data_IF_358424514986
#
_entry.id   IF_358424514986
#
_cell.length_a   1.000
_cell.length_b   1.000
_cell.length_c   1.000
_cell.angle_alpha   90.00
_cell.angle_beta   90.00
_cell.angle_gamma   90.00
#
_symmetry.space_group_name_H-M   'P 1'
#
loop_
_entity.id
_entity.type
_entity.pdbx_description
1 polymer ?
#
# COMPACT_ATOMS: atom_id res chain seq x y z
N UNK A 1 -7.96 -28.12 40.99
CA UNK A 1 -7.34 -27.69 40.26
C UNK A 1 -7.44 -28.19 39.13
N UNK A 2 -7.38 -29.07 38.29
CA UNK A 2 -7.83 -29.73 37.35
C UNK A 2 -9.14 -28.91 36.15
N UNK A 3 -9.83 -28.61 36.73
CA UNK A 3 -11.47 -28.39 36.63
C UNK A 3 -11.27 -26.53 35.99
N UNK A 4 -10.12 -25.94 36.40
CA UNK A 4 -9.80 -24.22 36.14
C UNK A 4 -9.04 -24.16 35.06
N UNK A 5 -7.92 -24.78 34.43
CA UNK A 5 -7.17 -25.37 33.43
C UNK A 5 -7.98 -25.47 32.20
N UNK A 6 -8.95 -26.11 32.14
CA UNK A 6 -9.69 -26.86 31.35
C UNK A 6 -10.91 -25.57 30.75
N UNK A 7 -10.78 -24.60 31.48
CA UNK A 7 -11.85 -23.52 31.12
C UNK A 7 -11.45 -22.53 30.10
N UNK A 8 -9.67 -22.15 31.10
CA UNK A 8 -9.04 -21.26 30.43
C UNK A 8 -8.82 -21.57 29.09
N UNK A 9 -8.31 -22.92 28.95
CA UNK A 9 -7.95 -23.42 27.30
C UNK A 9 -9.42 -23.53 26.18
N UNK A 10 -10.14 -23.34 26.75
CA UNK A 10 -11.69 -23.11 26.03
C UNK A 10 -11.97 -21.89 25.80
N UNK A 11 -11.28 -21.23 26.80
CA UNK A 11 -11.93 -19.32 26.45
C UNK A 11 -10.83 -19.04 25.43
N UNK A 12 -9.62 -19.55 25.91
CA UNK A 12 -8.57 -18.85 24.41
C UNK A 12 -8.52 -19.35 23.33
N UNK A 13 -9.38 -20.68 23.23
CA UNK A 13 -9.44 -21.40 21.60
C UNK A 13 -10.23 -20.51 20.85
N UNK A 14 -11.97 -19.97 21.84
CA UNK A 14 -12.73 -19.45 21.05
C UNK A 14 -12.48 -18.13 20.85
N UNK A 15 -11.50 -17.68 21.01
CA UNK A 15 -11.13 -16.01 21.15
C UNK A 15 -10.07 -15.96 19.82
N UNK A 16 -9.68 -17.15 19.10
CA UNK A 16 -9.01 -17.26 18.11
C UNK A 16 -9.81 -17.59 16.99
N UNK A 17 -11.02 -18.14 17.19
CA UNK A 17 -11.61 -18.62 16.16
C UNK A 17 -12.34 -17.63 15.25
N UNK A 18 -12.53 -16.45 16.92
CA UNK A 18 -13.29 -15.42 16.08
C UNK A 18 -13.10 -14.70 14.86
N UNK A 19 -11.54 -14.04 15.13
CA UNK A 19 -10.36 -13.46 14.40
C UNK A 19 -10.50 -13.85 13.04
N UNK A 20 -10.43 -15.73 12.49
CA UNK A 20 -10.10 -15.36 11.68
C UNK A 20 -11.42 -15.54 10.83
N UNK A 21 -12.99 -15.63 11.04
CA UNK A 21 -14.06 -15.51 10.56
C UNK A 21 -14.69 -13.86 10.68
N UNK A 22 -14.20 -12.98 11.20
CA UNK A 22 -14.22 -11.58 10.99
C UNK A 22 -13.45 -11.27 9.62
N UNK A 23 -12.17 -11.83 9.57
CA UNK A 23 -11.91 -11.59 8.32
C UNK A 23 -12.01 -12.32 7.07
N UNK A 24 -12.36 -13.81 7.05
CA UNK A 24 -13.14 -14.13 5.73
C UNK A 24 -14.14 -13.23 5.26
N UNK A 25 -15.43 -12.58 6.49
CA UNK A 25 -16.37 -12.42 5.80
C UNK A 25 -16.43 -10.98 5.40
N UNK A 26 -15.04 -10.14 5.37
CA UNK A 26 -14.75 -8.63 4.92
C UNK A 26 -14.29 -8.55 3.40
N UNK A 27 -13.71 -9.81 3.06
CA UNK A 27 -13.51 -10.94 1.55
C UNK A 27 -14.17 -11.33 0.64
N UNK A 28 -15.45 -11.72 1.54
CA UNK A 28 -16.83 -12.05 0.77
C UNK A 28 -17.43 -11.14 0.60
N UNK A 29 -17.60 -10.60 1.32
CA UNK A 29 -18.56 -9.57 1.31
C UNK A 29 -18.15 -8.17 0.28
N UNK A 30 -16.87 -8.02 -0.15
CA UNK A 30 -16.31 -7.55 -1.14
C UNK A 30 -16.83 -8.13 -1.95
N UNK A 31 -16.42 -9.41 -2.30
CA UNK A 31 -16.31 -10.04 -3.81
C UNK A 31 -17.79 -10.14 -4.09
N UNK A 32 -18.70 -10.20 -3.45
CA UNK A 32 -20.28 -10.00 -3.74
C UNK A 32 -20.55 -8.61 -4.34
N UNK A 33 -19.72 -7.63 -3.89
CA UNK A 33 -20.08 -6.01 -4.56
C UNK A 33 -19.28 -5.49 -5.99
N UNK A 34 -17.53 -6.33 -5.34
CA UNK A 34 -16.46 -5.38 -6.40
C UNK A 34 -16.02 -6.75 -7.63
N UNK A 35 -15.95 -6.07 -8.37
CA UNK A 35 -14.70 -6.45 -9.61
C UNK A 35 -13.33 -6.34 -9.04
N UNK A 36 -12.73 -7.54 -8.75
CA UNK A 36 -11.28 -7.93 -8.29
C UNK A 36 -10.17 -8.05 -9.27
N UNK A 37 -9.28 -6.97 -9.63
CA UNK A 37 -7.99 -6.82 -10.45
C UNK A 37 -6.99 -6.70 -9.92
N UNK A 38 -6.14 -7.28 -9.63
CA UNK A 38 -5.15 -8.12 -8.90
C UNK A 38 -3.97 -7.93 -9.51
N UNK A 39 -2.75 -7.22 -8.75
CA UNK A 39 -1.42 -7.07 -9.85
C UNK A 39 -1.51 -6.60 -11.02
N UNK A 40 -2.35 -5.56 -11.61
CA UNK A 40 -2.34 -5.05 -13.01
C UNK A 40 -1.18 -4.25 -12.43
N UNK A 41 -0.12 -4.34 -13.78
CA UNK A 41 1.54 -3.39 -13.54
C UNK A 41 0.82 -2.41 -14.81
N UNK A 42 0.64 -1.39 -13.63
CA UNK A 42 0.39 -0.12 -14.65
C UNK A 42 1.79 0.73 -14.97
N UNK A 43 1.42 0.47 -16.29
CA UNK A 43 2.74 1.25 -16.97
C UNK A 43 3.29 2.82 -16.90
N UNK A 44 4.40 2.86 -16.42
CA UNK A 44 4.93 4.38 -16.34
C UNK A 44 5.74 5.15 -17.51
N UNK A 45 5.99 6.12 -18.04
CA UNK A 45 6.81 6.81 -19.30
C UNK A 45 7.91 5.93 -19.73
N UNK A 46 8.33 5.93 -18.09
CA UNK A 46 10.10 5.38 -18.56
C UNK A 46 9.92 3.83 -18.63
N UNK A 47 8.94 3.38 -18.87
CA UNK A 47 8.78 2.01 -19.36
C UNK A 47 8.88 1.18 -17.84
N UNK A 48 9.07 1.15 -16.90
CA UNK A 48 8.70 0.83 -15.50
C UNK A 48 7.34 0.63 -15.32
N UNK A 49 7.16 -0.81 -14.62
CA UNK A 49 5.49 -0.38 -14.46
C UNK A 49 5.26 -1.37 -12.53
N UNK A 50 4.25 -0.77 -12.50
CA UNK A 50 4.02 -0.80 -10.77
C UNK A 50 2.39 -1.12 -10.94
N UNK A 51 2.85 -2.57 -9.29
CA UNK A 51 1.70 -3.44 -9.35
C UNK A 51 0.85 -2.89 -8.81
N UNK A 52 -0.55 -3.13 -9.12
CA UNK A 52 -1.46 -2.02 -8.54
C UNK A 52 -3.07 -3.56 -7.92
N UNK A 53 -3.87 -3.25 -7.13
CA UNK A 53 -4.75 -3.71 -6.83
C UNK A 53 -6.07 -2.95 -7.05
N UNK A 54 -6.80 -3.30 -7.60
CA UNK A 54 -8.13 -2.58 -8.20
C UNK A 54 -9.06 -2.97 -7.86
N UNK A 55 -10.24 -2.82 -6.68
CA UNK A 55 -11.31 -3.25 -6.74
C UNK A 55 -12.78 -1.93 -7.00
N UNK A 56 -14.00 -2.27 -7.65
CA UNK A 56 -14.30 -1.69 -8.50
C UNK A 56 -16.23 -1.99 -8.34
N UNK A 57 -16.55 -0.91 -8.09
CA UNK A 57 -18.50 -1.41 -8.37
C UNK A 57 -18.72 -2.45 -9.65
N UNK A 58 -19.60 -3.52 -9.23
CA UNK A 58 -20.17 -4.52 -10.63
C UNK A 58 -21.31 -3.26 -11.02
N UNK A 59 -20.90 -2.65 -12.05
CA UNK A 59 -21.90 -1.61 -12.61
C UNK A 59 -21.12 -1.12 -14.22
N UNK A 60 -21.78 -0.91 -14.93
CA UNK A 60 -21.79 -0.77 -16.70
C UNK A 60 -21.16 0.88 -16.58
N UNK A 61 -21.76 1.88 -15.30
CA UNK A 61 -21.18 3.50 -15.19
C UNK A 61 -20.00 3.51 -14.59
N UNK A 62 -19.19 4.73 -15.42
CA UNK A 62 -18.14 4.96 -15.65
C UNK A 62 -18.11 5.52 -13.73
N UNK A 63 -16.71 4.83 -13.05
CA UNK A 63 -17.04 5.72 -11.52
C UNK A 63 -15.49 6.98 -11.47
N UNK A 64 -15.92 6.96 -10.18
CA UNK A 64 -14.62 8.12 -9.39
C UNK A 64 -13.91 7.07 -8.72
N UNK A 65 -12.42 7.50 -8.66
CA UNK A 65 -11.23 6.43 -8.31
C UNK A 65 -11.02 7.01 -6.87
N UNK A 66 -10.79 6.59 -6.07
CA UNK A 66 -10.32 6.43 -4.66
C UNK A 66 -8.55 5.70 -4.76
N UNK A 67 -7.76 6.79 -5.01
CA UNK A 67 -6.33 6.60 -5.19
C UNK A 67 -5.02 6.57 -3.92
N UNK A 68 -4.72 5.21 -3.27
CA UNK A 68 -3.57 5.22 -2.22
C UNK A 68 -2.28 4.33 -2.99
N UNK A 69 -1.34 5.14 -2.33
CA UNK A 69 -0.17 4.58 -3.09
C UNK A 69 1.06 4.56 -1.83
N UNK A 70 1.43 3.24 -2.19
CA UNK A 70 2.21 3.18 -0.41
C UNK A 70 3.67 1.96 -0.90
N UNK A 71 4.70 2.26 0.48
CA UNK A 71 5.57 1.52 0.32
C UNK A 71 5.52 0.29 1.21
N UNK A 72 4.52 0.30 1.56
CA UNK A 72 3.83 -0.50 2.58
C UNK A 72 3.44 -2.22 1.65
N UNK A 73 3.19 -3.61 2.23
CA UNK A 73 3.05 -4.14 2.06
C UNK A 73 1.25 -4.63 2.04
N UNK A 74 0.70 -3.99 1.03
CA UNK A 74 -0.81 -4.46 0.93
C UNK A 74 -1.26 -5.71 0.06
N UNK A 75 -0.26 -6.77 0.19
CA UNK A 75 -0.60 -8.01 -0.55
C UNK A 75 -0.64 -9.23 0.07
N UNK A 76 -0.51 -8.93 1.37
CA UNK A 76 -0.31 -10.03 2.67
C UNK A 76 -1.91 -10.39 2.54
N UNK A 77 -1.84 -11.90 2.10
CA UNK A 77 -2.91 -12.68 2.71
C UNK A 77 -3.35 -13.83 3.80
N UNK A 78 -2.01 -13.67 4.61
CA UNK A 78 -2.21 -15.31 5.59
C UNK A 78 -2.41 -14.00 6.73
N UNK A 79 -1.89 -13.18 7.28
CA UNK A 79 -2.70 -12.63 8.57
C UNK A 79 -2.92 -11.41 8.90
N UNK A 80 -4.01 -11.25 8.17
CA UNK A 80 -4.97 -10.44 8.74
C UNK A 80 -5.24 -9.01 8.36
N UNK A 81 -4.06 -8.53 9.37
CA UNK A 81 -4.34 -6.94 9.35
C UNK A 81 -4.23 -5.84 8.35
N UNK A 82 -3.17 -5.99 7.30
CA UNK A 82 -3.09 -5.01 6.69
C UNK A 82 -4.06 -6.15 5.20
N UNK A 83 -4.28 -6.93 4.80
CA UNK A 83 -5.12 -7.43 4.00
C UNK A 83 -6.61 -6.82 4.46
N UNK A 84 -6.77 -6.98 5.73
CA UNK A 84 -8.27 -6.69 6.00
C UNK A 84 -8.61 -4.78 6.50
N UNK A 85 -7.81 -4.22 6.38
CA UNK A 85 -7.50 -2.88 6.28
C UNK A 85 -8.17 -2.21 4.85
N UNK A 86 -6.88 -2.76 3.55
CA UNK A 86 -6.84 -2.98 2.71
C UNK A 86 -8.68 -3.17 1.67
N UNK A 87 -9.05 -4.14 2.21
CA UNK A 87 -10.21 -5.25 1.64
C UNK A 87 -11.55 -4.42 2.24
N UNK A 88 -11.60 -3.99 3.89
CA UNK A 88 -12.56 -2.64 4.36
C UNK A 88 -12.18 -1.54 3.68
N UNK A 89 -10.87 -0.67 3.30
CA UNK A 89 -11.41 0.28 2.52
C UNK A 89 -11.54 0.32 1.18
N UNK A 90 -11.75 -0.76 0.45
CA UNK A 90 -11.98 -1.23 -0.51
C UNK A 90 -13.65 -1.43 -0.73
N UNK A 91 -13.61 -2.35 0.43
CA UNK A 91 -15.51 -2.29 0.93
C UNK A 91 -16.30 -1.04 0.57
N UNK A 92 -15.29 -0.10 1.53
CA UNK A 92 -16.41 1.61 1.78
C UNK A 92 -16.22 1.69 0.77
N UNK A 93 -15.39 2.15 0.19
CA UNK A 93 -15.28 3.01 -1.44
C UNK A 93 -16.03 2.25 -2.35
N UNK A 94 -15.98 1.26 -2.49
CA UNK A 94 -16.79 0.43 -3.49
C UNK A 94 -18.46 0.70 -3.39
N UNK A 95 -18.67 0.20 -2.16
CA UNK A 95 -20.48 0.55 -1.88
C UNK A 95 -20.77 2.07 -1.87
N UNK A 96 -20.21 3.11 -1.94
CA UNK A 96 -19.98 4.28 -1.89
C UNK A 96 -20.18 4.78 -3.71
N UNK A 97 -20.25 3.89 -4.27
CA UNK A 97 -19.61 3.74 -5.94
C UNK A 97 -18.29 4.48 -6.50
N UNK A 98 -17.64 3.93 -5.77
CA UNK A 98 -15.97 4.29 -5.95
C UNK A 98 -15.20 3.20 -6.60
N UNK A 99 -14.48 3.50 -7.42
CA UNK A 99 -13.42 2.25 -7.48
C UNK A 99 -12.37 2.46 -6.30
N UNK A 100 -11.72 1.59 -5.67
CA UNK A 100 -10.86 1.73 -4.70
C UNK A 100 -9.54 1.27 -5.45
N UNK A 101 -8.34 2.39 -6.49
CA UNK A 101 -7.16 1.71 -6.31
C UNK A 101 -5.97 1.53 -5.11
N UNK A 102 -4.74 0.88 -5.49
CA UNK A 102 -3.65 0.56 -4.30
C UNK A 102 -3.06 0.40 -4.83
N UNK A 103 -1.61 0.58 -4.98
CA UNK A 103 -0.47 0.65 -5.37
C UNK A 103 0.98 0.75 -5.28
N UNK A 104 1.79 -0.54 -5.10
CA UNK A 104 2.97 -0.41 -4.46
C UNK A 104 3.92 0.74 -5.13
N UNK A 105 4.82 1.12 -4.09
CA UNK A 105 6.07 2.20 -5.07
C UNK A 105 6.48 1.47 -5.89
N UNK A 106 7.29 2.26 -6.76
CA UNK A 106 8.61 1.98 -7.47
C UNK A 106 9.43 1.10 -6.67
N UNK A 107 10.00 -0.06 -7.30
CA UNK A 107 11.12 -0.72 -6.90
C UNK A 107 10.51 -1.38 -4.94
N UNK A 108 9.34 -1.22 -4.63
CA UNK A 108 8.39 -2.02 -3.93
C UNK A 108 7.85 -3.61 -4.02
N UNK A 109 7.89 -4.34 -3.17
CA UNK A 109 7.04 -5.47 -3.78
C UNK A 109 6.88 -6.38 -4.87
N UNK A 110 5.48 -5.73 -5.92
CA UNK A 110 5.84 -6.58 -7.22
C UNK A 110 6.00 -5.60 -8.28
N UNK A 111 5.80 -4.11 -7.84
CA UNK A 111 6.43 -2.85 -8.85
C UNK A 111 7.72 -2.94 -9.08
N UNK A 112 8.41 -3.04 -10.31
CA UNK A 112 9.53 -2.78 -11.02
C UNK A 112 10.16 -1.69 -10.49
N UNK A 113 11.59 -1.51 -10.73
CA UNK A 113 12.57 -0.57 -10.65
C UNK A 113 13.22 -0.53 -9.41
N UNK A 114 14.04 0.46 -8.92
CA UNK A 114 14.22 0.79 -7.61
C UNK A 114 13.61 1.79 -7.15
N UNK A 115 13.34 1.69 -5.87
CA UNK A 115 12.77 2.43 -4.72
C UNK A 115 13.88 3.60 -3.98
N UNK A 116 13.36 4.49 -4.17
CA UNK A 116 13.88 5.98 -3.35
C UNK A 116 12.31 6.61 -2.87
N UNK A 117 13.37 7.24 -1.45
CA UNK A 117 12.81 7.58 -0.35
C UNK A 117 11.19 8.52 -0.65
N UNK A 118 10.50 8.79 -0.45
CA UNK A 118 9.08 9.30 -0.81
C UNK A 118 8.69 9.55 -2.84
N UNK A 119 8.65 8.64 -3.17
CA UNK A 119 8.39 7.89 -4.77
C UNK A 119 9.17 8.88 -5.52
N UNK A 120 10.50 9.15 -5.84
CA UNK A 120 11.03 9.21 -7.34
C UNK A 120 10.89 8.53 -7.97
N UNK A 121 10.54 8.68 -9.51
CA UNK A 121 10.48 9.65 -9.51
C UNK A 121 8.70 10.39 -9.38
N UNK A 122 8.72 11.68 -9.70
CA UNK A 122 7.52 11.98 -8.89
C UNK A 122 6.67 12.03 -9.95
N UNK A 123 7.18 11.76 -11.25
CA UNK A 123 6.18 11.74 -12.36
C UNK A 123 5.54 10.04 -12.33
N UNK A 124 5.71 9.47 -11.13
CA UNK A 124 4.55 7.80 -11.14
C UNK A 124 4.07 8.35 -10.75
N UNK A 125 2.93 9.52 -9.91
CA UNK A 125 1.82 9.27 -9.49
C UNK A 125 1.12 10.29 -10.89
N UNK A 126 1.50 11.07 -11.66
CA UNK A 126 1.23 11.68 -12.44
C UNK A 126 0.63 10.53 -13.56
N UNK A 127 1.26 9.91 -14.17
CA UNK A 127 1.52 8.69 -14.94
C UNK A 127 -0.06 7.60 -15.04
N UNK A 128 0.47 7.47 -13.11
CA UNK A 128 -0.84 6.14 -12.80
C UNK A 128 -2.52 7.11 -12.78
N UNK A 129 -1.94 8.70 -12.63
CA UNK A 129 -3.36 9.19 -12.98
C UNK A 129 -4.07 9.18 -14.41
N UNK A 130 -2.98 9.18 -15.35
CA UNK A 130 -2.76 9.62 -16.96
C UNK A 130 -3.52 7.88 -17.15
N UNK A 131 -3.12 6.50 -16.91
CA UNK A 131 -3.52 5.57 -16.79
C UNK A 131 -4.83 5.17 -16.27
N UNK A 132 -5.17 5.40 -15.28
CA UNK A 132 -6.86 5.41 -14.41
C UNK A 132 -7.70 6.20 -14.64
N UNK A 133 -7.26 7.55 -15.49
CA UNK A 133 -8.48 8.26 -16.22
C UNK A 133 -8.57 7.32 -17.48
N UNK A 134 -7.49 6.72 -18.47
CA UNK A 134 -8.03 6.31 -19.85
C UNK A 134 -8.79 4.94 -19.25
N UNK A 135 -9.13 4.17 -18.81
CA UNK A 135 -9.92 3.12 -18.21
C UNK A 135 -11.55 3.13 -18.16
N UNK A 136 -12.03 2.10 -19.19
CA UNK A 136 -13.43 1.72 -19.16
C UNK A 136 -14.35 2.47 -18.44
N UNK A 137 -13.86 1.81 -17.35
CA UNK A 137 -14.60 1.93 -16.14
C UNK A 137 -14.78 2.99 -15.12
N UNK A 138 -12.97 4.14 -15.56
CA UNK A 138 -12.99 5.58 -15.31
C UNK A 138 -14.00 5.77 -15.45
N UNK A 139 -14.40 7.15 -14.83
CA UNK A 139 -14.82 8.86 -15.25
C UNK A 139 -13.79 9.86 -15.18
N UNK A 140 -12.93 9.79 -15.01
CA UNK A 140 -11.45 10.76 -15.08
C UNK A 140 -11.46 10.78 -13.76
N UNK A 141 -12.11 10.90 -12.57
CA UNK A 141 -12.36 11.63 -11.37
C UNK A 141 -11.41 11.53 -10.06
N UNK A 142 -10.32 11.42 -10.08
CA UNK A 142 -9.56 10.87 -8.81
C UNK A 142 -8.97 11.90 -7.49
N UNK A 143 -9.80 11.01 -6.49
CA UNK A 143 -9.02 11.52 -4.72
C UNK A 143 -7.80 10.79 -4.63
N UNK A 144 -6.79 11.08 -3.64
CA UNK A 144 -5.93 10.29 -2.99
C UNK A 144 -6.55 10.71 -1.48
N UNK A 145 -5.74 9.40 -1.15
CA UNK A 145 -5.47 9.16 0.52
C UNK A 145 -4.98 8.34 0.63
N UNK A 146 -3.89 8.89 1.49
CA UNK A 146 -3.22 8.03 2.64
C UNK A 146 -2.75 8.84 3.97
N UNK A 147 -1.78 8.09 4.71
CA UNK A 147 -1.31 8.72 5.96
C UNK A 147 0.11 8.25 6.26
N UNK A 148 0.95 9.75 7.09
CA UNK A 148 2.14 9.37 7.27
C UNK A 148 3.25 9.39 5.83
N UNK A 149 4.07 8.16 5.55
CA UNK A 149 5.03 8.06 4.01
C UNK A 149 3.73 7.63 3.01
N UNK A 150 2.54 7.28 3.19
CA UNK A 150 1.30 7.08 2.12
C UNK A 150 1.12 8.66 1.73
N UNK A 151 1.27 9.35 2.32
CA UNK A 151 0.67 10.82 2.18
C UNK A 151 1.37 11.76 1.53
N UNK A 152 2.62 11.20 1.88
CA UNK A 152 3.82 12.32 1.87
C UNK A 152 4.15 12.50 -0.05
N UNK A 153 3.39 11.31 -1.10
CA UNK A 153 3.85 11.91 -2.08
C UNK A 153 2.89 12.31 -3.00
N UNK A 154 1.50 12.58 -2.30
CA UNK A 154 0.16 13.19 -2.75
C UNK A 154 0.66 14.96 -2.77
N UNK A 155 1.55 15.60 -2.24
CA UNK A 155 1.89 16.79 -2.10
C UNK A 155 2.72 17.04 -3.32
N UNK A 156 3.92 16.34 -3.33
CA UNK A 156 4.22 16.01 -4.46
C UNK A 156 4.12 15.98 -5.72
N UNK A 157 2.87 14.90 -5.99
CA UNK A 157 2.30 15.09 -7.40
C UNK A 157 1.03 16.12 -7.56
N UNK A 158 0.63 16.94 -6.75
CA UNK A 158 -0.31 17.68 -6.43
C UNK A 158 0.25 18.97 -7.00
N UNK A 159 1.85 19.02 -7.06
CA UNK A 159 2.35 20.24 -7.72
C UNK A 159 2.78 20.00 -9.01
N UNK A 160 2.67 18.59 -9.48
CA UNK A 160 2.57 18.56 -11.49
C UNK A 160 1.09 18.87 -11.77
N UNK A 161 -0.29 19.74 -11.06
CA UNK A 161 -1.13 19.90 -11.35
C UNK A 161 -1.89 18.79 -12.50
N UNK A 162 -2.10 17.42 -12.23
CA UNK A 162 -2.97 16.69 -12.72
C UNK A 162 -4.13 17.19 -13.22
N UNK A 163 -5.03 17.15 -14.17
CA UNK A 163 -6.43 17.82 -14.60
C UNK A 163 -7.01 16.53 -13.61
N UNK A 164 -7.40 15.57 -13.44
CA UNK A 164 -8.01 14.31 -13.29
C UNK A 164 -7.46 14.32 -11.35
N UNK A 165 -6.81 14.87 -10.73
CA UNK A 165 -6.42 14.66 -9.68
C UNK A 165 -7.53 16.08 -8.73
N UNK A 166 -8.27 15.63 -8.52
CA UNK A 166 -9.47 16.41 -7.88
C UNK A 166 -9.53 16.78 -6.49
N UNK A 167 -8.97 15.85 -5.60
CA UNK A 167 -9.08 16.18 -4.41
C UNK A 167 -8.17 14.73 -3.47
N UNK A 168 -7.74 15.77 -2.08
CA UNK A 168 -6.44 15.01 -1.40
C UNK A 168 -6.75 14.55 -0.37
N UNK A 169 -6.33 13.46 0.54
CA UNK A 169 -6.59 13.66 2.09
C UNK A 169 -4.97 13.26 2.78
N UNK A 170 -4.28 13.82 2.74
CA UNK A 170 -2.66 13.46 3.15
C UNK A 170 -2.78 13.77 4.42
N UNK A 171 -3.18 12.71 5.27
CA UNK A 171 -3.13 12.51 6.80
C UNK A 171 -1.59 12.66 7.41
N UNK A 172 -1.46 12.94 8.34
CA UNK A 172 0.08 12.99 9.30
C UNK A 172 1.22 13.02 8.33
N UNK A 173 1.07 14.06 7.06
CA UNK A 173 2.20 13.73 6.53
C UNK A 173 3.58 14.32 7.33
N UNK A 174 5.00 14.17 6.75
CA UNK A 174 5.61 15.11 7.12
C UNK A 174 6.22 16.24 6.39
N UNK A 175 7.16 17.01 6.43
CA UNK A 175 7.49 18.38 6.06
C UNK A 175 8.18 17.92 5.02
N UNK A 176 8.22 16.40 4.29
CA UNK A 176 9.01 15.92 3.35
C UNK A 176 10.44 15.84 3.51
N UNK A 177 11.10 15.66 2.66
CA UNK A 177 12.96 15.26 2.77
C UNK A 177 13.37 16.05 1.17
N UNK A 178 14.53 16.68 1.41
CA UNK A 178 15.48 17.42 0.38
C UNK A 178 15.62 19.07 0.99
N UNK A 179 15.40 19.49 -0.34
CA UNK A 179 15.80 20.95 -0.59
C UNK A 179 14.77 21.76 -1.08
N UNK A 180 14.36 22.98 -0.27
CA UNK A 180 13.71 23.86 -0.39
C UNK A 180 14.51 25.30 -0.89
N UNK A 181 15.32 25.67 -1.87
CA UNK A 181 15.94 26.93 -2.13
C UNK A 181 17.02 26.70 -1.68
N UNK A 182 17.35 27.84 -0.62
CA UNK A 182 18.88 27.42 0.02
C UNK A 182 18.56 26.61 1.36
N UNK A 183 17.42 26.14 1.51
CA UNK A 183 16.93 25.58 3.00
C UNK A 183 16.95 24.00 3.10
N UNK A 184 17.85 22.99 3.85
CA UNK A 184 17.63 21.45 3.53
C UNK A 184 16.36 21.57 4.52
N UNK A 185 15.32 20.46 4.16
CA UNK A 185 14.34 20.72 4.90
C UNK A 185 14.81 19.24 6.12
N UNK A 186 14.64 19.85 7.44
CA UNK A 186 14.97 18.78 8.22
C UNK A 186 13.98 17.91 9.05
N UNK A 187 12.65 18.51 8.89
CA UNK A 187 11.52 17.70 9.45
C UNK A 187 11.61 16.40 10.16
N UNK A 188 12.04 15.48 8.77
CA UNK A 188 11.97 14.64 9.09
C UNK A 188 13.26 13.45 9.40
N UNK A 189 14.25 13.99 9.62
CA UNK A 189 15.97 13.60 9.66
C UNK A 189 16.40 14.44 10.74
N UNK A 190 16.10 15.93 11.06
CA UNK A 190 16.65 16.31 12.26
C UNK A 190 15.60 17.30 13.18
N UNK A 191 15.95 17.47 14.43
CA UNK A 191 15.17 18.05 15.00
C UNK A 191 15.89 18.98 15.97
N UNK A 192 16.06 20.31 15.45
CA UNK A 192 17.05 21.28 16.27
C UNK A 192 18.64 20.58 16.64
N UNK A 193 18.79 19.92 15.40
CA UNK A 193 20.23 19.31 14.85
C UNK A 193 20.78 17.82 15.61
N UNK A 194 19.77 17.03 16.05
CA UNK A 194 19.33 15.81 16.52
C UNK A 194 18.63 15.04 15.44
N UNK A 195 19.40 13.47 15.37
CA UNK A 195 18.49 13.00 14.33
C UNK A 195 16.95 12.40 14.92
N UNK A 196 16.44 12.01 14.09
CA UNK A 196 15.20 11.41 14.28
C UNK A 196 15.26 10.35 14.12
N UNK A 197 15.52 9.41 15.48
CA UNK A 197 15.60 8.04 15.51
C UNK A 197 14.23 7.43 15.20
N UNK A 198 13.07 7.60 15.27
CA UNK A 198 12.36 6.95 14.81
C UNK A 198 12.28 7.04 13.03
N UNK A 199 12.55 7.85 12.48
CA UNK A 199 12.69 8.10 11.00
C UNK A 199 13.61 7.46 10.45
N UNK A 200 14.98 7.07 10.85
CA UNK A 200 16.27 6.08 10.53
C UNK A 200 15.57 4.87 10.87
N UNK A 201 14.97 4.58 11.71
CA UNK A 201 14.23 2.91 12.27
C UNK A 201 13.22 2.62 11.06
N UNK A 202 12.80 3.10 10.57
CA UNK A 202 11.60 3.01 9.82
C UNK A 202 12.19 2.92 8.58
N UNK A 203 13.47 3.68 8.13
CA UNK A 203 13.85 3.99 6.52
C UNK A 203 14.72 2.46 6.41
N UNK A 204 15.58 2.34 7.62
CA UNK A 204 15.93 0.81 7.67
C UNK A 204 14.99 -0.23 7.27
N UNK A 205 13.93 0.11 8.29
CA UNK A 205 13.12 -1.52 7.92
C UNK A 205 12.10 -1.13 6.73
N UNK A 206 12.02 -0.10 6.09
CA UNK A 206 11.40 0.07 4.56
C UNK A 206 12.54 -0.34 3.46
N UNK A 207 13.38 -0.64 3.47
CA UNK A 207 14.89 -0.47 2.50
C UNK A 207 15.08 -1.71 1.97
N UNK A 208 14.77 -2.83 2.69
CA UNK A 208 15.82 -3.90 2.55
C UNK A 208 14.94 -5.03 2.14
N UNK A 209 15.84 -5.97 0.92
CA UNK A 209 15.72 -6.50 -0.14
C UNK A 209 14.52 -7.64 -0.13
N UNK A 210 14.88 -8.04 1.37
CA UNK A 210 13.62 -9.22 1.52
C UNK A 210 12.24 -9.12 1.29
N UNK A 211 12.12 -7.79 0.98
CA UNK A 211 10.77 -7.59 0.96
C UNK A 211 10.20 -7.54 -0.67
N UNK A 212 10.88 -7.64 -1.34
CA UNK A 212 10.66 -8.21 -2.71
C UNK A 212 11.14 -9.62 -3.25
N UNK A 213 9.47 -9.87 -3.69
CA UNK A 213 9.64 -11.47 -3.92
C UNK A 213 10.48 -11.35 -5.30
N UNK A 214 11.21 -12.54 -5.23
CA UNK A 214 11.75 -13.15 -6.84
C UNK A 214 10.79 -13.60 -7.88
N UNK A 215 10.75 -12.39 -8.69
CA UNK A 215 9.80 -12.54 -9.79
C UNK A 215 10.20 -13.09 -10.86
N UNK A 216 10.31 -14.38 -11.38
CA UNK A 216 10.58 -15.17 -12.85
C UNK A 216 10.54 -13.86 -14.12
N UNK A 217 11.87 -13.70 -14.49
CA UNK A 217 11.66 -12.90 -16.14
C UNK A 217 10.09 -13.45 -17.31
N UNK A 218 9.91 -12.55 -17.53
CA UNK A 218 8.58 -12.55 -17.98
C UNK A 218 7.42 -13.02 -17.63
N UNK A 219 7.26 -13.55 -15.84
CA UNK A 219 6.08 -13.34 -15.42
C UNK A 219 4.60 -12.61 -15.42
N UNK A 220 4.01 -13.53 -15.99
CA UNK A 220 2.50 -12.66 -16.24
C UNK A 220 2.14 -12.39 -15.25
N UNK A 221 0.42 -11.25 -15.43
CA UNK A 221 0.11 -11.26 -13.98
C UNK A 221 -1.04 -12.28 -13.12
N UNK A 222 -1.06 -13.41 -13.86
CA UNK A 222 -1.44 -14.50 -13.47
C UNK A 222 -0.06 -14.98 -12.28
N UNK A 223 0.71 -15.18 -12.85
CA UNK A 223 2.07 -15.73 -11.64
C UNK A 223 2.39 -14.54 -11.02
N UNK A 224 2.22 -13.38 -11.26
CA UNK A 224 2.34 -12.52 -9.85
C UNK A 224 1.21 -12.68 -8.70
N UNK A 225 0.03 -12.80 -9.02
CA UNK A 225 -1.30 -13.41 -8.44
C UNK A 225 -1.07 -14.27 -7.41
N UNK A 226 -0.35 -15.31 -8.46
CA UNK A 226 0.17 -16.76 -7.82
C UNK A 226 1.33 -16.95 -6.67
N UNK A 227 1.73 -16.08 -7.06
CA UNK A 227 3.48 -15.81 -6.59
C UNK A 227 2.90 -15.18 -4.75
N UNK A 228 2.01 -13.88 -4.92
CA UNK A 228 1.43 -13.17 -4.57
C UNK A 228 0.59 -13.87 -2.74
N UNK A 229 0.46 -14.85 -3.30
CA UNK A 229 -0.30 -15.93 -2.34
C UNK A 229 0.76 -16.69 -1.60
N UNK A 230 1.48 -17.23 -2.05
CA UNK A 230 2.85 -18.25 -1.33
C UNK A 230 3.80 -17.24 -0.76
N UNK A 231 3.69 -15.50 -0.97
CA UNK A 231 4.60 -14.90 -0.03
C UNK A 231 4.26 -15.18 0.87
N UNK A 232 2.75 -14.52 1.08
CA UNK A 232 2.33 -13.98 2.88
C UNK A 232 2.99 -15.57 3.28
N UNK A 233 2.97 -16.61 2.82
CA UNK A 233 3.00 -18.02 3.71
C UNK A 233 4.25 -18.35 4.36
N UNK A 234 5.29 -17.07 3.99
CA UNK A 234 6.37 -17.24 4.41
C UNK A 234 6.61 -16.39 5.71
N UNK A 235 7.66 -17.15 6.47
CA UNK A 235 7.68 -16.27 7.75
C UNK A 235 7.95 -14.93 8.16
N UNK A 236 7.16 -14.36 8.71
CA UNK A 236 7.15 -13.03 8.49
C UNK A 236 8.66 -12.10 8.89
N UNK A 237 8.60 -11.11 8.30
CA UNK A 237 9.94 -10.51 8.33
C UNK A 237 10.61 -10.31 9.64
N UNK A 238 11.49 -10.55 10.01
CA UNK A 238 12.18 -10.70 11.39
C UNK A 238 11.88 -9.06 11.89
N UNK A 239 11.43 -8.86 13.17
CA UNK A 239 11.36 -7.54 13.57
C UNK A 239 12.82 -6.96 13.29
N UNK A 240 12.54 -5.41 12.56
CA UNK A 240 14.34 -5.06 12.22
C UNK A 240 14.41 -5.06 14.00
N UNK A 241 15.75 -5.68 14.30
CA UNK A 241 16.66 -5.55 15.10
C UNK A 241 17.54 -3.92 15.27
N UNK A 242 16.50 -3.47 16.13
CA UNK A 242 17.04 -1.79 16.57
C UNK A 242 18.08 -1.82 17.31
N UNK A 243 18.83 -2.74 17.78
CA UNK A 243 20.00 -2.94 18.47
C UNK A 243 21.25 -2.99 17.27
N UNK A 244 20.81 -3.68 16.13
CA UNK A 244 21.76 -4.14 15.03
C UNK A 244 21.84 -2.62 14.10
N UNK A 245 20.71 -2.27 13.87
CA UNK A 245 20.49 -0.52 13.45
C UNK A 245 21.48 0.89 14.20
N UNK A 246 21.55 0.58 15.33
CA UNK A 246 22.41 1.47 16.13
C UNK A 246 23.78 1.08 16.12
N UNK A 247 23.99 0.21 15.38
CA UNK A 247 25.60 -0.06 15.09
C UNK A 247 26.06 0.65 14.16
N UNK A 248 25.59 1.13 13.07
CA UNK A 248 25.76 1.84 11.53
C UNK A 248 25.36 2.93 11.85
#
# INVERSE_FOLDING_TARGET
MKLFTRFTLLVFSLLFTNSSLAQDDILERLSEIAIIDQKVMMPMRDGIRLASDIYRPKTNERVPIIFSRTPYNFNSWGDGEQRTRTAQRAYEAVKKGYAYVVQNERGRYYSEGEWDILGVPLTDGYDAFTWMKNQSWSNGKIGTIGCSSTAEWQMAVAALDHPSHLAMVPQAYGAGVGRIGNFFEQGNWYRGGVEQMLFFSWLYGVEHDKFKPRIPAGATQEDLIRISRFYDLAPENPSVDMSEAMKH
#
